data_IF_613694943614
#
_entry.id   IF_613694943614
#
_cell.length_a   1.000
_cell.length_b   1.000
_cell.length_c   1.000
_cell.angle_alpha   90.00
_cell.angle_beta   90.00
_cell.angle_gamma   90.00
#
_symmetry.space_group_name_H-M   'P 1'
#
loop_
_entity.id
_entity.type
_entity.pdbx_description
1 polymer ?
#
# COMPACT_ATOMS: atom_id res chain seq x y z
N UNK A 1 8.75 -15.07 4.09
CA UNK A 1 9.02 -15.67 5.42
C UNK A 1 7.79 -16.26 5.69
N UNK A 2 7.35 -17.49 5.73
CA UNK A 2 5.69 -18.44 5.60
C UNK A 2 6.21 -19.01 6.38
N UNK A 3 7.56 -19.82 6.84
CA UNK A 3 7.54 -21.04 7.22
C UNK A 3 7.31 -20.84 8.80
N UNK A 4 7.09 -21.59 9.58
CA UNK A 4 6.94 -21.27 11.57
C UNK A 4 8.16 -20.93 12.04
N UNK A 5 9.40 -21.27 11.51
CA UNK A 5 10.47 -20.96 12.29
C UNK A 5 10.51 -19.70 12.08
N UNK A 6 9.85 -18.96 10.96
CA UNK A 6 10.32 -17.52 10.95
C UNK A 6 9.47 -16.78 12.05
N UNK A 7 8.60 -17.49 12.87
CA UNK A 7 7.80 -16.63 13.75
C UNK A 7 8.64 -15.71 15.14
N UNK A 8 9.84 -16.72 14.94
CA UNK A 8 11.16 -16.26 15.80
C UNK A 8 11.39 -14.88 15.93
N UNK A 9 11.29 -13.99 14.27
CA UNK A 9 11.78 -12.80 14.14
C UNK A 9 10.36 -12.01 14.78
N UNK A 10 9.03 -12.03 14.47
CA UNK A 10 8.41 -11.15 14.85
C UNK A 10 8.40 -10.17 16.47
N UNK A 11 8.76 -10.81 17.06
CA UNK A 11 8.77 -10.02 18.58
C UNK A 11 9.96 -9.11 18.52
N UNK A 12 11.48 -9.63 17.88
CA UNK A 12 12.83 -8.78 17.98
C UNK A 12 12.39 -7.41 16.77
N UNK A 13 11.56 -8.15 15.96
CA UNK A 13 11.31 -6.56 15.02
C UNK A 13 10.15 -5.88 15.47
N UNK A 14 9.09 -6.41 16.17
CA UNK A 14 8.39 -5.09 16.64
C UNK A 14 9.23 -4.21 17.68
N UNK A 15 9.96 -4.82 18.57
CA UNK A 15 10.69 -3.63 19.43
C UNK A 15 12.00 -3.61 18.80
N UNK A 16 12.44 -3.75 17.32
CA UNK A 16 13.50 -2.84 17.08
C UNK A 16 13.30 -2.00 16.18
N UNK A 17 12.21 -1.60 15.44
CA UNK A 17 10.67 -0.89 14.77
C UNK A 17 9.70 -0.02 14.95
N UNK A 18 9.79 -0.24 16.69
CA UNK A 18 9.04 0.53 17.94
C UNK A 18 7.46 0.33 17.04
N UNK A 19 7.20 -0.87 16.60
CA UNK A 19 5.44 -0.71 16.39
C UNK A 19 5.09 -1.51 17.75
N UNK A 20 3.64 -0.29 17.43
CA UNK A 20 2.62 -0.34 18.46
C UNK A 20 1.80 -1.85 18.42
N UNK A 21 2.46 -2.27 19.38
CA UNK A 21 1.17 -3.70 19.26
C UNK A 21 -0.64 -3.26 19.68
N UNK A 22 -0.42 -2.52 20.27
CA UNK A 22 -1.82 -2.16 21.17
C UNK A 22 -2.63 -2.09 19.65
N UNK A 23 -2.19 -1.99 18.51
CA UNK A 23 -3.08 -1.35 17.93
C UNK A 23 -3.87 -2.64 16.67
N UNK A 24 -3.15 -3.54 17.25
CA UNK A 24 -3.22 -4.92 16.47
C UNK A 24 -4.85 -5.63 17.09
N UNK A 25 -5.13 -6.49 15.47
CA UNK A 25 -6.17 -7.08 16.09
C UNK A 25 -6.04 -8.25 16.53
N UNK A 26 -4.79 -9.22 16.96
CA UNK A 26 -4.71 -10.29 17.27
C UNK A 26 -3.72 -9.64 18.29
N UNK A 27 -3.05 -10.73 19.82
CA UNK A 27 -1.84 -10.95 19.95
C UNK A 27 -0.76 -11.45 19.25
N UNK A 28 0.30 -10.60 19.66
CA UNK A 28 1.98 -11.21 18.40
C UNK A 28 2.25 -12.19 18.77
N UNK A 29 1.61 -12.84 19.92
CA UNK A 29 1.98 -14.24 19.81
C UNK A 29 1.30 -15.55 19.24
N UNK A 30 0.14 -14.81 18.98
CA UNK A 30 -0.60 -15.78 18.00
C UNK A 30 0.37 -15.89 16.80
N UNK A 31 0.56 -14.67 15.77
CA UNK A 31 1.14 -15.09 14.73
C UNK A 31 2.43 -16.52 14.31
N UNK A 32 1.58 -17.17 13.53
CA UNK A 32 2.15 -18.54 13.33
C UNK A 32 3.87 -18.12 12.52
N UNK A 33 3.70 -17.27 11.87
CA UNK A 33 4.92 -16.80 11.19
C UNK A 33 5.36 -15.42 10.73
N UNK A 34 6.24 -15.02 10.17
CA UNK A 34 6.10 -13.66 9.73
C UNK A 34 5.52 -12.94 8.86
N UNK A 35 5.56 -13.52 7.84
CA UNK A 35 4.76 -13.27 6.67
C UNK A 35 3.09 -13.01 7.47
N UNK A 36 2.32 -14.07 8.47
CA UNK A 36 1.43 -13.88 8.74
C UNK A 36 1.43 -12.15 9.87
N UNK A 37 2.46 -11.93 10.36
CA UNK A 37 2.78 -10.68 11.42
C UNK A 37 2.51 -9.69 10.44
N UNK A 38 3.15 -9.98 9.16
CA UNK A 38 3.36 -8.87 8.27
C UNK A 38 2.33 -8.40 7.20
N UNK A 39 1.28 -9.49 7.24
CA UNK A 39 0.14 -8.82 7.21
C UNK A 39 -1.03 -8.61 8.16
N UNK A 40 -0.87 -8.68 9.24
CA UNK A 40 -1.24 -8.23 10.41
C UNK A 40 -2.52 -7.61 10.37
N UNK A 41 -3.82 -7.79 11.26
CA UNK A 41 -4.97 -7.09 11.17
C UNK A 41 -4.74 -6.03 12.21
N UNK A 42 -5.25 -4.52 11.79
CA UNK A 42 -5.43 -3.59 13.04
C UNK A 42 -6.80 -3.50 12.91
N UNK A 43 -6.61 -2.84 14.87
CA UNK A 43 -8.50 -2.98 15.15
C UNK A 43 -8.53 -1.55 14.21
N UNK A 44 -10.00 -1.76 14.10
CA UNK A 44 -11.04 -0.51 13.84
C UNK A 44 -10.73 0.86 14.06
N UNK A 45 -10.27 0.78 15.27
CA UNK A 45 -10.49 2.10 16.18
C UNK A 45 -8.96 2.80 15.80
N UNK A 46 -8.07 1.80 15.45
CA UNK A 46 -6.38 2.25 14.57
C UNK A 46 -6.67 3.57 13.54
N UNK A 47 -7.44 2.85 12.84
CA UNK A 47 -7.75 4.19 11.47
C UNK A 47 -8.92 4.07 11.10
N UNK A 48 -9.78 5.36 11.80
CA UNK A 48 -11.14 5.71 11.52
C UNK A 48 -10.90 5.89 10.24
N UNK A 49 -12.41 6.00 9.36
CA UNK A 49 -12.43 6.92 7.95
C UNK A 49 -13.13 8.10 8.48
N UNK A 50 -12.82 9.13 7.40
CA UNK A 50 -13.22 10.22 7.70
C UNK A 50 -14.74 10.32 7.69
N UNK A 51 -16.02 10.46 7.91
CA UNK A 51 -17.01 10.67 7.96
C UNK A 51 -17.50 11.44 6.83
N UNK A 52 -17.12 12.51 6.33
CA UNK A 52 -17.30 13.25 5.49
C UNK A 52 -17.69 12.22 4.23
N UNK A 53 -18.61 12.37 3.45
CA UNK A 53 -19.02 12.00 2.23
C UNK A 53 -17.98 12.08 1.05
N UNK A 54 -17.62 13.54 0.55
CA UNK A 54 -17.04 13.46 -0.09
C UNK A 54 -15.39 13.95 0.04
N UNK A 55 -15.17 13.32 1.20
CA UNK A 55 -13.67 12.91 1.59
C UNK A 55 -13.01 11.65 1.02
N UNK A 56 -11.69 11.95 0.18
CA UNK A 56 -11.04 10.71 0.02
C UNK A 56 -9.90 10.13 0.96
N UNK A 57 -9.98 9.33 1.39
CA UNK A 57 -8.99 8.42 2.10
C UNK A 57 -7.82 8.03 1.59
N UNK A 58 -6.64 7.79 2.39
CA UNK A 58 -5.67 7.32 1.67
C UNK A 58 -5.74 5.46 1.85
N UNK A 59 -5.37 4.79 0.75
CA UNK A 59 -5.87 3.14 0.66
C UNK A 59 -4.66 2.59 1.47
N UNK A 60 -3.92 2.91 1.93
CA UNK A 60 -2.71 2.52 2.94
C UNK A 60 -1.88 3.56 4.06
N UNK A 61 -1.46 2.75 4.78
CA UNK A 61 0.04 3.51 5.32
C UNK A 61 1.04 3.65 4.71
N UNK A 62 1.40 4.81 5.03
CA UNK A 62 2.66 4.94 4.03
C UNK A 62 2.94 6.05 4.05
N UNK A 63 3.96 6.49 2.87
CA UNK A 63 4.60 7.79 2.42
C UNK A 63 3.77 7.94 1.17
N UNK A 64 3.16 9.22 0.80
CA UNK A 64 2.06 9.55 -0.44
C UNK A 64 3.08 10.66 -0.80
N UNK A 65 3.25 10.47 -2.25
CA UNK A 65 3.36 11.46 -3.23
C UNK A 65 2.37 11.91 -4.26
N UNK A 66 2.37 13.09 -4.09
CA UNK A 66 0.59 13.92 -4.78
C UNK A 66 1.56 14.45 -6.21
N UNK A 67 0.62 14.25 -7.35
CA UNK A 67 0.72 15.40 -8.65
C UNK A 67 -0.94 15.56 -8.86
N UNK A 68 -0.76 17.07 -8.59
CA UNK A 68 -2.04 17.00 -9.18
C UNK A 68 -2.32 17.15 -10.97
N UNK A 69 -1.60 17.26 -11.31
CA UNK A 69 -2.24 16.95 -12.64
C UNK A 69 -0.82 15.95 -13.34
N UNK A 70 -1.46 15.08 -13.72
CA UNK A 70 -0.19 14.17 -14.44
C UNK A 70 0.11 14.66 -15.50
N UNK A 71 -0.48 15.40 -16.88
CA UNK A 71 0.16 15.73 -17.67
C UNK A 71 1.10 16.83 -17.65
N UNK A 72 1.40 17.31 -16.55
CA UNK A 72 2.52 18.40 -16.34
C UNK A 72 3.58 17.43 -15.71
N UNK A 73 3.77 15.68 -16.09
CA UNK A 73 4.65 15.34 -15.98
C UNK A 73 4.89 14.86 -16.82
N UNK A 74 6.12 14.62 -17.21
CA UNK A 74 6.54 13.45 -17.79
C UNK A 74 6.66 12.21 -17.94
N UNK A 75 7.06 11.94 -16.55
CA UNK A 75 7.44 11.01 -15.46
C UNK A 75 7.72 10.13 -14.17
N UNK A 76 7.03 9.58 -13.59
CA UNK A 76 7.37 9.28 -12.43
C UNK A 76 8.30 8.66 -11.70
N UNK A 77 9.46 9.12 -10.91
CA UNK A 77 10.45 7.83 -10.24
C UNK A 77 9.93 7.06 -9.31
N UNK A 78 10.24 6.03 -9.54
CA UNK A 78 9.93 4.74 -8.47
C UNK A 78 11.26 3.85 -8.68
N UNK A 79 11.70 3.54 -7.51
CA UNK A 79 12.82 2.43 -6.94
C UNK A 79 14.18 2.74 -7.43
N UNK A 80 14.52 3.90 -8.03
CA UNK A 80 15.44 4.15 -9.57
C UNK A 80 15.02 3.77 -11.03
N UNK A 81 13.66 3.94 -11.02
CA UNK A 81 13.36 3.73 -12.67
C UNK A 81 12.57 4.69 -12.85
N UNK A 82 12.47 5.07 -14.06
CA UNK A 82 11.64 6.47 -14.65
C UNK A 82 10.47 5.42 -15.56
N UNK A 83 9.01 5.74 -14.47
CA UNK A 83 7.46 5.02 -15.13
C UNK A 83 7.48 6.23 -15.73
N UNK A 84 6.92 6.29 -17.47
CA UNK A 84 5.44 7.12 -17.77
C UNK A 84 3.84 6.05 -17.40
N UNK A 85 3.27 7.03 -17.46
CA UNK A 85 1.67 6.47 -17.21
C UNK A 85 1.53 5.42 -18.04
N UNK A 86 1.28 5.75 -19.06
CA UNK A 86 1.72 4.41 -20.12
C UNK A 86 2.06 3.41 -19.57
N UNK A 87 3.68 2.95 -19.27
CA UNK A 87 4.52 1.94 -18.60
C UNK A 87 3.42 1.45 -17.18
N UNK A 88 2.82 2.63 -16.49
CA UNK A 88 2.44 2.30 -15.10
C UNK A 88 1.32 1.49 -15.31
N UNK A 89 0.33 2.01 -16.31
CA UNK A 89 -0.79 1.41 -16.47
C UNK A 89 -0.86 0.07 -17.50
N UNK A 90 0.05 -0.21 -17.70
CA UNK A 90 0.45 -1.06 -19.41
C UNK A 90 -0.84 -0.85 -20.61
N UNK A 91 -1.48 -0.07 -20.25
CA UNK A 91 -2.80 -0.37 -21.58
C UNK A 91 -2.94 1.51 -22.08
N UNK A 92 -2.57 1.81 -23.45
CA UNK A 92 -2.83 3.06 -23.75
C UNK A 92 -3.96 3.88 -23.55
N UNK A 93 -5.31 3.05 -23.77
CA UNK A 93 -6.58 3.79 -23.61
C UNK A 93 -6.51 3.93 -22.37
N UNK A 94 -6.46 3.38 -21.28
CA UNK A 94 -6.55 4.04 -19.78
C UNK A 94 -5.44 5.05 -19.35
N UNK A 95 -4.43 5.28 -20.37
CA UNK A 95 -3.40 6.41 -19.91
C UNK A 95 -4.27 7.69 -20.60
N UNK A 96 -4.86 7.62 -21.97
CA UNK A 96 -5.26 8.45 -22.40
C UNK A 96 -6.60 8.73 -21.19
N UNK A 97 -7.19 8.34 -20.93
CA UNK A 97 -8.40 8.21 -19.76
C UNK A 97 -8.01 9.24 -18.62
N UNK A 98 -6.83 9.37 -18.08
CA UNK A 98 -6.53 9.35 -17.05
C UNK A 98 -5.29 10.69 -16.81
N UNK A 99 -4.84 11.10 -18.40
CA UNK A 99 -3.79 11.98 -18.37
C UNK A 99 -4.02 13.12 -17.86
N UNK A 100 -5.07 13.88 -17.69
CA UNK A 100 -5.38 15.06 -16.84
C UNK A 100 -5.69 14.93 -15.04
N UNK A 101 -5.78 13.75 -14.81
CA UNK A 101 -6.07 13.48 -13.31
C UNK A 101 -5.17 13.81 -12.18
N UNK A 102 -5.37 13.37 -11.23
CA UNK A 102 -4.41 13.51 -10.44
C UNK A 102 -3.72 12.33 -10.04
N UNK A 103 -2.36 12.06 -9.73
CA UNK A 103 -1.91 10.91 -9.21
C UNK A 103 -1.53 10.52 -7.71
N UNK A 104 -1.63 9.82 -7.03
CA UNK A 104 -1.06 9.83 -5.44
C UNK A 104 -0.50 8.60 -5.49
N UNK A 105 1.08 8.48 -5.31
CA UNK A 105 2.30 7.29 -5.17
C UNK A 105 2.44 6.83 -3.51
N UNK A 106 1.89 5.54 -3.01
CA UNK A 106 2.23 5.24 -1.84
C UNK A 106 3.37 4.78 -1.53
N UNK A 107 4.15 4.80 -0.73
CA UNK A 107 5.00 3.72 -0.51
C UNK A 107 4.76 3.30 0.73
N UNK A 108 4.68 2.01 0.69
CA UNK A 108 4.77 1.09 2.60
C UNK A 108 6.36 1.08 2.80
N UNK A 109 6.84 1.43 3.95
CA UNK A 109 8.01 0.92 4.47
C UNK A 109 7.75 -0.81 5.10
N UNK A 110 8.47 -1.34 5.02
CA UNK A 110 8.59 -2.80 6.22
C UNK A 110 8.02 -2.78 7.28
N UNK A 111 7.33 -1.83 8.29
CA UNK A 111 6.99 -1.34 9.43
C UNK A 111 5.73 -1.27 9.40
N UNK A 112 5.25 -0.42 7.90
CA UNK A 112 3.64 0.00 7.92
C UNK A 112 2.54 -0.94 7.85
N UNK A 113 1.24 -0.88 7.68
CA UNK A 113 0.27 -1.81 7.76
C UNK A 113 0.65 -2.43 6.00
N UNK A 114 0.82 -3.61 5.96
CA UNK A 114 0.52 -4.20 4.69
C UNK A 114 -0.33 -4.80 4.01
N UNK A 115 -1.65 -4.16 4.32
CA UNK A 115 -3.23 -4.26 3.64
C UNK A 115 -3.32 -2.95 3.11
N UNK A 116 -3.91 -2.97 1.90
CA UNK A 116 -4.76 -1.95 0.81
C UNK A 116 -6.17 -2.03 1.34
N UNK A 117 -6.97 -0.83 1.24
CA UNK A 117 -8.13 -0.46 1.47
C UNK A 117 -8.45 0.16 0.39
N UNK A 118 -10.08 0.23 0.05
CA UNK A 118 -10.42 1.26 -0.87
C UNK A 118 -10.39 2.62 -0.21
N UNK A 119 -10.11 3.45 -1.05
CA UNK A 119 -10.15 4.91 -0.78
C UNK A 119 -11.62 5.48 -0.85
N UNK A 120 -12.56 5.11 -1.00
CA UNK A 120 -13.87 5.11 -1.22
C UNK A 120 -15.12 4.11 -1.91
N UNK A 121 -15.72 4.38 -1.70
CA UNK A 121 -16.80 3.21 -2.04
C UNK A 121 -17.10 2.94 -3.97
N UNK A 122 -16.99 2.09 -4.38
CA UNK A 122 -16.81 1.82 -6.01
C UNK A 122 -17.48 0.31 -6.35
N UNK A 123 -17.62 -0.23 -7.49
CA UNK A 123 -16.93 -1.25 -8.01
C UNK A 123 -15.91 -1.73 -8.71
N UNK A 124 -15.26 -2.79 -8.81
CA UNK A 124 -14.10 -3.53 -9.33
C UNK A 124 -14.72 -3.33 -10.87
N UNK A 125 -14.40 -2.71 -11.96
CA UNK A 125 -14.79 -3.00 -13.43
C UNK A 125 -13.41 -4.00 -13.85
N UNK A 126 -12.52 -3.77 -13.66
CA UNK A 126 -11.46 -4.38 -13.82
C UNK A 126 -10.11 -4.56 -13.21
N UNK A 127 -9.34 -5.60 -13.55
CA UNK A 127 -8.11 -6.06 -12.65
C UNK A 127 -7.29 -7.08 -13.67
N UNK A 128 -6.28 -6.27 -13.98
CA UNK A 128 -5.14 -7.29 -14.67
C UNK A 128 -3.57 -7.31 -14.01
N UNK A 129 -2.93 -8.27 -14.29
CA UNK A 129 -1.50 -8.08 -13.93
C UNK A 129 -0.65 -7.69 -15.02
N UNK A 130 0.77 -6.73 -14.90
CA UNK A 130 1.45 -6.18 -15.53
C UNK A 130 2.78 -7.02 -15.21
N UNK A 131 3.20 -7.97 -16.02
CA UNK A 131 4.51 -9.05 -15.42
C UNK A 131 5.91 -8.14 -15.65
N UNK A 132 6.28 -8.34 -14.28
CA UNK A 132 7.69 -7.33 -14.03
C UNK A 132 8.83 -8.26 -13.25
N UNK A 133 9.74 -7.57 -13.20
CA UNK A 133 10.78 -7.74 -12.08
C UNK A 133 10.54 -7.31 -11.07
N UNK A 134 11.26 -8.10 -9.83
CA UNK A 134 11.37 -7.87 -8.34
C UNK A 134 12.36 -7.35 -8.00
N UNK A 135 12.19 -5.47 -7.99
CA UNK A 135 13.32 -4.71 -7.95
C UNK A 135 13.32 -4.33 -6.32
N UNK A 136 14.26 -4.28 -5.60
CA UNK A 136 13.94 -3.64 -3.85
C UNK A 136 14.34 -2.38 -4.11
#
# INVERSE_FOLDING_TARGET
MGRPASRALVAPFIKEFGLDASEFADPQESFKSFNEFFIRKLKPEARPFDPDPEAVTFPCDGRHLGFPNISEITSVFVKGQRFSLASLLGASELSNRFARGSLVLSRLCPTDYHRFHFPDSGRVLASWRIPGALHS
#
